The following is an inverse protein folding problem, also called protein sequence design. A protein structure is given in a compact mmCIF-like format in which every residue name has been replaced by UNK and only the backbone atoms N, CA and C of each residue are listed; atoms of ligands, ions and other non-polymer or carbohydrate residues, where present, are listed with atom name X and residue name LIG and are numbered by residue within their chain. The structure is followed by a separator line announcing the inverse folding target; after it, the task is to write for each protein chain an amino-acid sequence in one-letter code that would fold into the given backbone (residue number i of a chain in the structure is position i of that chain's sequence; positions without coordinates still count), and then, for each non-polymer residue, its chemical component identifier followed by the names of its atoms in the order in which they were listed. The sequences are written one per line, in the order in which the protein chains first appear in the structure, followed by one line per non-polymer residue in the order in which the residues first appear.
data_IF_966538881388
#
_entry.id   IF_966538881388
#
_cell.length_a   1.000
_cell.length_b   1.000
_cell.length_c   1.000
_cell.angle_alpha   90.00
_cell.angle_beta   90.00
_cell.angle_gamma   90.00
#
_symmetry.space_group_name_H-M   'P 1'
#
loop_
_entity.id
_entity.type
_entity.pdbx_description
1 polymer ?
#
# COMPACT_ATOMS: atom_id res chain seq x y z
N UNK A 1 11.69 -27.14 1.40
CA UNK A 1 12.73 -27.01 0.29
C UNK A 1 13.31 -28.39 -0.96
N UNK A 2 12.59 -29.13 -0.79
CA UNK A 2 13.19 -30.55 -1.56
C UNK A 2 12.41 -30.77 -2.61
N UNK A 3 11.05 -30.29 -2.49
CA UNK A 3 10.43 -30.63 -3.67
C UNK A 3 10.19 -30.29 -4.93
N UNK A 4 11.19 -29.56 -5.17
CA UNK A 4 11.92 -28.82 -6.76
C UNK A 4 12.09 -29.57 -7.48
N UNK A 5 12.96 -30.93 -7.21
CA UNK A 5 13.99 -31.50 -8.23
C UNK A 5 13.40 -33.15 -7.91
N UNK A 6 12.00 -33.11 -7.81
CA UNK A 6 11.94 -34.35 -7.80
C UNK A 6 11.39 -35.14 -9.21
N UNK A 7 11.42 -33.46 -10.15
CA UNK A 7 11.66 -33.94 -11.87
C UNK A 7 12.24 -33.88 -12.66
N UNK A 8 13.38 -33.17 -12.10
CA UNK A 8 14.67 -33.02 -12.97
C UNK A 8 15.73 -33.88 -13.21
N UNK A 9 16.27 -34.63 -14.34
CA UNK A 9 16.80 -35.32 -14.76
C UNK A 9 17.79 -34.86 -15.07
N UNK A 10 19.25 -34.67 -14.51
CA UNK A 10 20.72 -34.10 -14.82
C UNK A 10 20.65 -35.37 -15.94
N UNK A 11 21.73 -34.21 -17.05
CA UNK A 11 22.17 -34.76 -18.45
C UNK A 11 23.51 -34.65 -18.15
N UNK A 12 24.44 -35.49 -18.39
CA UNK A 12 25.93 -35.09 -17.63
C UNK A 12 26.57 -34.06 -19.41
N UNK A 13 25.99 -33.74 -20.30
CA UNK A 13 26.81 -33.51 -21.17
C UNK A 13 26.08 -32.26 -21.51
N UNK A 14 24.98 -31.54 -20.66
CA UNK A 14 23.84 -30.55 -20.89
C UNK A 14 24.74 -29.30 -20.28
N UNK A 15 25.07 -27.87 -20.74
CA UNK A 15 25.24 -26.83 -20.00
C UNK A 15 24.11 -26.19 -19.48
N UNK A 16 23.99 -25.94 -18.15
CA UNK A 16 22.72 -25.51 -17.73
C UNK A 16 22.38 -24.19 -18.34
N UNK A 17 21.27 -24.03 -18.68
CA UNK A 17 20.65 -22.37 -19.34
C UNK A 17 19.73 -22.03 -18.56
N UNK A 18 19.48 -20.92 -18.05
CA UNK A 18 18.26 -19.92 -17.48
C UNK A 18 17.35 -20.01 -18.77
N UNK A 19 16.16 -20.45 -18.14
CA UNK A 19 15.16 -20.50 -18.43
C UNK A 19 14.24 -19.37 -18.47
N UNK A 20 13.72 -18.29 -18.81
CA UNK A 20 12.55 -17.13 -18.45
C UNK A 20 10.89 -17.81 -18.68
N UNK A 21 10.45 -18.23 -17.41
CA UNK A 21 9.80 -19.25 -17.20
C UNK A 21 8.07 -18.53 -18.03
N UNK A 22 8.17 -16.87 -18.15
CA UNK A 22 7.08 -16.02 -18.31
C UNK A 22 7.37 -15.83 -20.16
N UNK A 23 8.11 -16.39 -20.73
CA UNK A 23 8.51 -16.02 -22.53
C UNK A 23 9.47 -16.91 -22.79
N UNK A 24 9.07 -18.34 -22.85
CA UNK A 24 10.24 -19.17 -23.03
C UNK A 24 10.20 -18.99 -25.12
N UNK A 25 9.70 -17.81 -26.02
CA UNK A 25 10.22 -17.34 -26.84
C UNK A 25 10.90 -16.48 -27.05
N UNK A 26 10.60 -15.50 -26.53
CA UNK A 26 11.80 -14.12 -26.52
C UNK A 26 12.49 -14.42 -25.29
N UNK A 27 12.44 -15.21 -24.55
CA UNK A 27 13.30 -14.67 -23.07
C UNK A 27 13.60 -14.30 -22.18
N UNK A 28 14.41 -13.91 -21.45
CA UNK A 28 14.68 -12.41 -20.46
C UNK A 28 14.53 -11.17 -21.44
N UNK A 29 13.48 -10.31 -20.92
CA UNK A 29 13.77 -9.22 -21.25
C UNK A 29 13.33 -8.27 -19.94
N UNK A 30 14.06 -7.12 -19.90
CA UNK A 30 14.20 -5.89 -18.97
C UNK A 30 13.08 -5.50 -18.80
N UNK A 31 11.93 -5.68 -19.75
CA UNK A 31 10.82 -4.87 -20.17
C UNK A 31 9.52 -6.04 -19.35
N UNK A 32 9.93 -7.24 -20.47
CA UNK A 32 8.94 -8.46 -19.85
C UNK A 32 9.65 -8.54 -17.80
N UNK A 33 10.57 -8.69 -17.46
CA UNK A 33 10.81 -8.67 -16.46
C UNK A 33 9.81 -7.54 -15.51
N UNK A 34 10.20 -5.91 -15.50
CA UNK A 34 9.43 -4.53 -15.16
C UNK A 34 7.85 -5.13 -15.35
N UNK A 35 6.70 -5.74 -16.42
CA UNK A 35 6.00 -5.84 -16.82
C UNK A 35 5.07 -6.90 -15.92
N UNK A 36 6.19 -7.97 -15.29
CA UNK A 36 5.57 -9.35 -14.68
C UNK A 36 5.70 -8.67 -13.08
N UNK A 37 6.82 -7.94 -12.87
CA UNK A 37 7.08 -7.33 -11.08
C UNK A 37 5.86 -5.87 -11.20
N UNK A 38 5.16 -5.45 -12.32
CA UNK A 38 4.37 -4.51 -11.78
C UNK A 38 2.50 -5.00 -11.84
N UNK A 39 2.41 -6.18 -12.56
CA UNK A 39 1.23 -6.79 -12.93
C UNK A 39 1.03 -7.95 -11.48
N UNK A 40 2.02 -8.12 -10.98
CA UNK A 40 1.95 -9.49 -10.24
C UNK A 40 1.04 -8.75 -9.23
N UNK A 41 0.90 -7.47 -8.66
CA UNK A 41 0.47 -7.25 -7.77
C UNK A 41 -1.34 -6.77 -8.35
N UNK A 42 -2.11 -6.46 -7.15
CA UNK A 42 -3.46 -6.49 -7.50
C UNK A 42 -3.61 -5.17 -8.07
N UNK A 43 -3.86 -5.16 -9.49
CA UNK A 43 -3.68 -3.46 -10.69
C UNK A 43 -4.32 -2.48 -9.76
N UNK A 44 -3.55 -1.70 -9.29
CA UNK A 44 -4.44 -0.28 -8.90
C UNK A 44 -5.20 0.70 -10.05
N UNK A 45 -6.51 0.75 -10.03
CA UNK A 45 -7.10 1.41 -10.86
C UNK A 45 -6.52 2.65 -11.12
N UNK A 46 -6.92 2.55 -12.70
CA UNK A 46 -5.90 3.92 -13.30
C UNK A 46 -6.21 5.23 -13.10
N UNK A 47 -7.55 5.44 -11.95
CA UNK A 47 -7.78 6.70 -11.91
C UNK A 47 -6.89 6.90 -10.68
N UNK A 48 -6.42 5.93 -9.63
CA UNK A 48 -6.20 6.39 -8.23
C UNK A 48 -4.78 6.59 -9.15
N UNK A 49 -4.13 6.08 -9.54
CA UNK A 49 -2.37 6.36 -10.45
C UNK A 49 -2.45 7.57 -10.82
N UNK A 50 -3.81 8.61 -11.31
CA UNK A 50 -3.59 9.56 -12.16
C UNK A 50 -3.55 10.13 -11.12
N UNK A 51 -4.53 10.01 -9.61
CA UNK A 51 -4.89 10.84 -8.77
C UNK A 51 -3.64 11.07 -7.58
N UNK A 52 -3.18 10.21 -7.55
CA UNK A 52 -1.74 9.39 -6.48
C UNK A 52 -0.39 10.42 -7.60
N UNK A 53 -0.44 10.56 -8.72
CA UNK A 53 0.97 11.56 -9.64
C UNK A 53 0.16 12.54 -10.02
N UNK A 54 -0.46 13.11 -9.28
CA UNK A 54 -1.05 14.30 -9.21
C UNK A 54 -0.01 15.83 -9.67
N UNK A 55 0.53 16.70 -10.27
CA UNK A 55 1.30 17.15 -10.78
C UNK A 55 1.19 18.48 -9.27
N UNK A 56 0.21 18.50 -8.44
CA UNK A 56 0.32 19.27 -7.33
C UNK A 56 0.42 18.53 -5.81
N UNK A 57 0.66 17.63 -6.22
CA UNK A 57 1.05 16.38 -4.80
C UNK A 57 3.03 16.71 -4.75
N UNK A 58 3.03 16.85 -3.99
CA UNK A 58 4.83 16.91 -3.79
C UNK A 58 5.07 15.42 -4.45
N UNK A 59 6.22 15.02 -5.11
CA UNK A 59 6.45 13.46 -5.45
C UNK A 59 6.87 12.89 -4.24
N UNK A 60 7.42 13.40 -3.34
CA UNK A 60 7.83 12.32 -1.82
C UNK A 60 6.01 12.45 -1.24
N UNK A 61 4.87 12.83 -1.38
CA UNK A 61 3.90 12.22 -0.75
C UNK A 61 3.03 11.34 -1.66
N UNK A 62 3.84 11.46 -3.09
CA UNK A 62 2.80 10.76 -3.95
C UNK A 62 3.79 9.15 -3.96
N UNK A 63 4.94 8.97 -3.65
CA UNK A 63 5.63 8.20 -3.38
C UNK A 63 5.25 7.13 -2.29
N UNK A 64 4.77 7.91 -1.25
CA UNK A 64 4.51 7.83 -0.01
C UNK A 64 3.05 6.98 -0.03
N UNK A 65 2.04 7.65 -0.67
CA UNK A 65 0.81 6.84 -0.99
C UNK A 65 1.03 5.95 -1.66
N UNK A 66 1.76 5.79 -2.49
CA UNK A 66 1.47 4.65 -3.65
C UNK A 66 2.26 3.61 -3.24
N UNK A 67 2.94 3.34 -2.14
CA UNK A 67 3.53 2.52 -1.47
C UNK A 67 2.32 2.25 -0.32
N UNK A 68 1.75 2.93 0.24
CA UNK A 68 0.73 2.67 1.03
C UNK A 68 -0.71 1.79 0.26
N UNK A 69 -1.25 2.31 -0.75
CA UNK A 69 -2.26 1.79 -1.56
C UNK A 69 -1.22 0.45 -2.37
N UNK A 70 0.01 0.19 -2.38
CA UNK A 70 0.35 -1.35 -2.63
C UNK A 70 0.60 -2.44 -1.65
N UNK A 71 0.08 -1.49 0.11
CA UNK A 71 0.32 -2.42 1.34
C UNK A 71 1.55 -2.65 1.39
N UNK A 72 2.86 -1.66 1.10
CA UNK A 72 4.21 -2.07 1.00
C UNK A 72 4.56 -0.78 2.62
N UNK A 73 3.82 -0.41 2.94
CA UNK A 73 4.64 0.33 4.52
C UNK A 73 5.48 -0.73 4.97
N UNK A 74 6.61 -0.23 5.67
CA UNK A 74 6.96 -1.32 6.78
C UNK A 74 6.19 -1.23 8.35
N UNK A 75 4.63 -1.79 8.38
CA UNK A 75 4.18 -1.71 9.49
C UNK A 75 4.46 -3.52 10.10
N UNK A 76 4.08 -3.21 11.09
CA UNK A 76 4.95 -4.82 11.62
C UNK A 76 4.14 -6.38 11.50
N UNK A 77 3.21 -5.82 10.60
CA UNK A 77 2.54 -7.19 9.81
C UNK A 77 3.43 -7.36 9.02
N UNK A 78 3.76 -6.47 7.85
CA UNK A 78 4.26 -6.19 6.90
C UNK A 78 5.94 -6.61 7.28
N UNK A 79 6.42 -6.34 8.02
CA UNK A 79 8.18 -6.67 8.44
C UNK A 79 7.88 -8.19 8.63
N UNK A 80 6.56 -8.64 9.45
CA UNK A 80 6.49 -10.19 10.34
C UNK A 80 6.23 -11.20 9.00
N UNK A 81 5.27 -10.49 7.72
CA UNK A 81 5.22 -11.43 6.34
C UNK A 81 6.48 -11.60 5.63
N UNK A 82 8.00 -10.29 6.23
CA UNK A 82 8.87 -10.53 5.21
C UNK A 82 10.11 -11.10 6.02
N UNK A 83 9.66 -11.39 6.95
CA UNK A 83 10.65 -12.22 8.27
C UNK A 83 11.38 -11.23 8.75
N UNK A 84 11.15 -10.08 8.93
CA UNK A 84 12.22 -9.13 9.38
C UNK A 84 12.33 -8.97 10.87
N UNK A 85 11.01 -9.01 11.32
CA UNK A 85 10.60 -8.96 12.85
C UNK A 85 10.13 -10.78 13.09
N UNK A 86 10.08 -10.76 14.36
CA UNK A 86 9.24 -11.96 14.68
C UNK A 86 7.78 -11.55 15.76
N UNK A 87 6.68 -12.31 14.80
CA UNK A 87 5.59 -12.49 15.59
C UNK A 87 4.82 -11.97 16.39
N UNK A 88 5.66 -12.12 17.65
CA UNK A 88 5.43 -12.10 19.13
C UNK A 88 5.37 -10.69 19.20
N UNK A 89 6.31 -9.44 18.78
CA UNK A 89 5.97 -8.39 18.67
C UNK A 89 5.49 -7.21 17.35
N UNK A 90 4.30 -8.19 16.54
CA UNK A 90 3.57 -7.13 16.09
C UNK A 90 2.43 -6.72 16.80
N UNK A 91 2.81 -5.73 17.75
CA UNK A 91 1.36 -4.47 18.66
C UNK A 91 1.54 -3.67 17.49
N UNK A 92 0.65 -2.92 17.34
CA UNK A 92 0.81 -1.62 16.90
C UNK A 92 1.38 -0.68 17.94
N UNK A 93 2.24 0.48 17.17
CA UNK A 93 2.97 1.68 17.88
C UNK A 93 2.34 2.19 18.32
N UNK A 94 0.49 2.67 18.23
CA UNK A 94 0.32 3.63 19.43
C UNK A 94 -0.12 3.05 20.50
N UNK A 95 0.44 1.61 20.80
CA UNK A 95 0.08 1.25 21.95
C UNK A 95 -1.43 0.71 22.42
N UNK A 96 -1.88 0.97 21.66
CA UNK A 96 -3.49 -0.04 21.31
C UNK A 96 -4.17 -1.10 21.64
N UNK A 97 -2.70 -2.09 21.60
CA UNK A 97 -2.84 -3.39 21.81
C UNK A 97 -3.16 -4.25 20.49
N UNK A 98 -3.92 -3.75 19.30
CA UNK A 98 -4.32 -5.00 18.20
C UNK A 98 -2.88 -4.88 17.84
N UNK A 99 -2.79 -5.94 17.10
CA UNK A 99 -1.98 -6.14 15.35
C UNK A 99 -1.63 -5.00 14.58
N UNK A 100 -0.25 -4.03 14.16
CA UNK A 100 -0.50 -3.22 13.41
C UNK A 100 -0.38 -3.61 12.37
N UNK A 101 -1.43 -3.72 11.49
CA UNK A 101 -1.84 -3.93 9.93
C UNK A 101 -2.17 -2.36 9.31
N UNK A 102 -1.97 -2.30 8.09
CA UNK A 102 -2.67 -0.91 7.28
C UNK A 102 -3.87 -0.60 7.49
N UNK A 103 -4.54 -1.30 7.40
CA UNK A 103 -6.01 -1.03 8.08
C UNK A 103 -6.19 -0.51 9.00
N UNK A 104 -5.27 -1.08 9.99
CA UNK A 104 -6.01 -0.99 11.10
C UNK A 104 -5.27 0.33 11.90
N UNK A 105 -3.96 0.74 11.15
CA UNK A 105 -3.33 1.68 11.59
C UNK A 105 -3.82 3.33 10.85
N UNK A 106 -4.41 2.94 9.89
CA UNK A 106 -4.67 4.32 8.99
C UNK A 106 -6.26 4.89 9.51
N UNK A 107 -7.26 3.47 9.86
CA UNK A 107 -8.28 3.70 10.20
C UNK A 107 -8.96 2.79 11.14
N UNK A 108 -9.02 2.12 11.86
CA UNK A 108 -9.11 1.69 12.45
C UNK A 108 -8.89 1.17 13.96
N UNK A 109 -7.80 2.28 14.41
CA UNK A 109 -6.56 2.47 15.48
C UNK A 109 -7.78 3.62 16.32
N UNK A 110 -7.99 3.08 17.51
CA UNK A 110 -8.51 4.16 18.25
C UNK A 110 -8.04 4.95 19.05
N UNK A 111 -6.79 5.43 18.74
CA UNK A 111 -5.80 6.26 19.00
C UNK A 111 -5.80 7.27 17.76
N UNK A 112 -5.01 6.55 16.45
CA UNK A 112 -4.92 6.88 15.73
C UNK A 112 -5.49 7.72 14.76
N UNK A 113 -7.13 6.92 14.59
CA UNK A 113 -8.20 6.89 13.85
C UNK A 113 -8.61 8.42 14.10
N UNK A 114 -8.78 8.93 15.07
CA UNK A 114 -9.18 9.94 15.72
C UNK A 114 -9.09 11.50 14.63
N UNK A 115 -7.86 11.49 14.35
CA UNK A 115 -7.93 12.55 13.57
C UNK A 115 -9.35 12.53 12.16
N UNK A 116 -9.12 11.43 11.96
CA UNK A 116 -10.26 11.33 10.18
C UNK A 116 -11.59 12.11 11.24
N UNK A 117 -11.80 11.69 12.17
CA UNK A 117 -13.02 12.72 13.05
C UNK A 117 -12.87 14.08 13.00
N UNK A 118 -12.01 14.21 13.67
CA UNK A 118 -11.79 16.32 13.49
C UNK A 118 -11.73 16.46 12.01
N UNK A 119 -10.97 16.02 11.01
CA UNK A 119 -10.94 15.51 9.83
C UNK A 119 -12.35 16.31 8.74
N UNK A 120 -12.93 15.22 9.17
CA UNK A 120 -14.44 15.10 8.86
C UNK A 120 -15.34 15.87 9.54
N UNK A 121 -15.36 16.06 10.27
CA UNK A 121 -15.89 17.37 11.47
C UNK A 121 -15.90 18.81 10.59
N UNK A 122 -14.48 19.16 10.69
CA UNK A 122 -13.86 20.07 9.81
C UNK A 122 -14.34 20.77 8.64
N UNK A 123 -14.55 19.64 8.04
CA UNK A 123 -14.90 19.59 6.93
C UNK A 123 -16.81 19.68 6.53
N UNK A 124 -17.09 19.56 7.62
CA UNK A 124 -18.69 19.30 7.49
C UNK A 124 -18.98 18.34 6.81
N UNK A 125 -18.25 16.63 6.86
CA UNK A 125 -18.47 15.37 6.38
C UNK A 125 -19.72 14.40 7.82
N UNK A 126 -20.77 13.91 6.90
CA UNK A 126 -21.08 12.90 7.80
C UNK A 126 -21.44 11.76 6.92
N UNK A 127 -20.72 11.05 7.33
CA UNK A 127 -20.23 9.84 6.57
C UNK A 127 -19.98 8.45 7.50
N UNK A 128 -20.38 6.94 7.07
CA UNK A 128 -19.91 6.13 7.28
C UNK A 128 -18.45 5.75 7.87
N UNK A 129 -17.42 5.19 8.18
CA UNK A 129 -16.25 5.34 7.81
C UNK A 129 -16.11 4.03 7.34
N UNK A 130 -15.37 3.44 6.35
CA UNK A 130 -15.24 2.54 5.53
C UNK A 130 -14.29 1.49 5.92
N UNK A 131 -14.02 0.12 5.88
CA UNK A 131 -12.99 -0.69 6.34
C UNK A 131 -12.06 -1.08 5.73
N UNK A 132 -11.59 -0.10 4.34
CA UNK A 132 -10.83 -0.90 3.36
C UNK A 132 -9.89 0.93 3.10
N UNK A 133 -9.01 1.07 2.99
CA UNK A 133 -8.23 2.44 3.15
C UNK A 133 -8.26 2.58 1.54
N UNK A 134 -8.79 2.01 0.26
CA UNK A 134 -9.22 2.31 -0.79
C UNK A 134 -10.91 3.41 -1.27
N UNK A 135 -11.44 2.56 -0.37
CA UNK A 135 -12.52 2.70 -0.39
C UNK A 135 -12.75 3.77 0.45
N UNK A 136 -12.22 4.37 1.63
CA UNK A 136 -12.32 5.46 2.30
C UNK A 136 -11.72 6.58 1.59
N UNK A 137 -10.79 6.31 0.93
CA UNK A 137 -10.04 6.99 0.01
C UNK A 137 -11.17 7.63 -1.59
N UNK A 138 -11.80 6.96 -1.78
CA UNK A 138 -12.90 7.02 -3.09
C UNK A 138 -14.04 7.67 -2.36
N UNK A 139 -14.45 7.38 -1.22
CA UNK A 139 -15.47 7.97 -0.26
C UNK A 139 -15.07 9.55 -0.10
N UNK A 140 -14.04 9.52 0.22
CA UNK A 140 -13.64 11.05 0.86
C UNK A 140 -13.05 12.06 -0.06
N UNK A 141 -12.76 11.74 -1.44
CA UNK A 141 -12.59 12.20 -2.33
C UNK A 141 -13.63 12.77 -3.31
N UNK A 142 -14.56 11.66 -3.47
CA UNK A 142 -15.53 11.36 -5.03
C UNK A 142 -17.07 11.49 -4.08
N UNK A 143 -17.38 12.32 -2.75
CA UNK A 143 -18.70 12.62 -2.34
C UNK A 143 -19.36 13.13 -3.33
N UNK A 144 -20.61 12.80 -3.89
CA UNK A 144 -21.52 13.59 -4.73
C UNK A 144 -21.90 14.48 -4.53
N UNK A 145 -22.00 15.70 -5.57
CA UNK A 145 -22.96 16.77 -5.33
C UNK A 145 -21.61 18.35 -5.09
N UNK A 146 -20.13 17.64 -5.29
CA UNK A 146 -19.61 18.67 -4.85
C UNK A 146 -18.80 19.02 -6.34
N UNK A 147 -18.48 20.52 -6.85
CA UNK A 147 -17.68 20.97 -7.73
C UNK A 147 -16.35 20.09 -8.09
N UNK A 148 -16.03 19.99 -9.00
CA UNK A 148 -14.43 18.85 -9.47
C UNK A 148 -13.44 19.68 -8.88
N UNK A 149 -13.51 21.22 -8.41
CA UNK A 149 -12.20 22.10 -7.92
C UNK A 149 -12.01 21.58 -6.45
N UNK A 150 -13.30 21.34 -5.87
CA UNK A 150 -13.19 20.20 -4.27
C UNK A 150 -12.32 18.96 -4.46
N UNK A 151 -12.49 18.40 -5.50
CA UNK A 151 -11.64 16.80 -5.50
C UNK A 151 -10.66 17.20 -5.55
N UNK A 152 -9.35 17.82 -5.68
CA UNK A 152 -8.20 17.80 -5.72
C UNK A 152 -7.95 18.33 -4.27
N UNK A 153 -8.86 19.47 -4.03
CA UNK A 153 -8.50 20.00 -2.49
C UNK A 153 -8.75 18.74 -1.37
N UNK A 154 -9.25 18.37 -1.25
CA UNK A 154 -10.10 16.75 -0.55
C UNK A 154 -8.91 16.02 -0.76
N UNK A 155 -8.11 15.39 -2.40
CA UNK A 155 -6.83 14.71 -2.31
C UNK A 155 -5.88 15.09 -1.71
N UNK A 156 -5.79 16.37 -1.49
CA UNK A 156 -4.20 17.07 -0.88
C UNK A 156 -4.59 16.33 0.37
N UNK A 157 -5.98 16.99 1.14
CA UNK A 157 -6.10 16.53 2.28
C UNK A 157 -5.71 15.45 2.88
N UNK A 158 -6.49 14.34 2.40
CA UNK A 158 -6.31 13.22 2.64
C UNK A 158 -5.00 12.53 2.55
N UNK A 159 -4.10 13.02 1.82
CA UNK A 159 -2.70 12.55 1.40
C UNK A 159 -1.93 13.53 2.69
N UNK A 160 -2.52 14.32 2.89
CA UNK A 160 -1.74 15.34 4.45
C UNK A 160 -2.48 14.33 5.60
N UNK A 161 -3.21 14.15 5.60
CA UNK A 161 -4.34 13.54 6.90
C UNK A 161 -3.05 12.36 6.98
N UNK A 162 -2.75 11.14 5.99
CA UNK A 162 -2.34 9.37 6.20
C UNK A 162 -0.93 9.56 6.22
N UNK A 163 -0.23 11.22 5.88
CA UNK A 163 1.25 11.32 6.20
C UNK A 163 1.41 11.62 7.28
N UNK A 164 0.51 12.52 8.15
CA UNK A 164 0.78 12.80 9.32
C UNK A 164 0.35 11.74 10.55
N UNK A 165 -0.17 10.83 10.04
CA UNK A 165 -0.65 9.70 11.06
C UNK A 165 0.58 8.60 10.36
N UNK A 166 0.97 8.55 9.79
CA UNK A 166 2.09 7.32 9.50
C UNK A 166 3.48 8.64 10.39
N UNK A 167 3.36 9.77 10.41
CA UNK A 167 4.33 10.49 11.17
C UNK A 167 4.46 10.24 12.35
N UNK A 168 3.31 10.41 13.12
CA UNK A 168 2.71 10.01 14.27
C UNK A 168 3.12 8.95 15.13
N UNK A 169 2.75 7.86 13.94
CA UNK A 169 3.31 6.46 14.45
C UNK A 169 4.71 5.83 14.39
N UNK A 170 5.22 6.72 13.39
CA UNK A 170 7.12 7.06 13.90
C UNK A 170 7.57 7.64 15.07
N UNK A 171 6.82 8.41 15.80
CA UNK A 171 7.27 9.06 16.20
C UNK A 171 7.16 8.56 17.88
N UNK A 172 6.39 7.18 18.03
CA UNK A 172 5.84 5.96 18.82
C UNK A 172 7.06 5.17 18.74
N UNK A 173 7.70 4.92 18.15
CA UNK A 173 8.77 3.48 17.69
C UNK A 173 9.80 4.77 18.04
N UNK A 174 10.45 5.53 17.57
CA UNK A 174 11.66 6.35 17.67
C UNK A 174 11.51 7.56 18.58
#
# INVERSE_FOLDING_TARGET
MLSVLHNTVLQDDVTDTWIWLLDSTSGYTVRGAYRFITTTGKPLNRSLVVDVWHKQIPSKVSLFAWHLFRNRFPTEDNLVHRRVIQPDNAACASGCGHPEMTNHLFLDCNILSSLWYQVWQWLGIFAVMPSDLRHHYYQFTNMAGLPRVTHLFRRIIWFASVWVLWKERNNCVF
#
